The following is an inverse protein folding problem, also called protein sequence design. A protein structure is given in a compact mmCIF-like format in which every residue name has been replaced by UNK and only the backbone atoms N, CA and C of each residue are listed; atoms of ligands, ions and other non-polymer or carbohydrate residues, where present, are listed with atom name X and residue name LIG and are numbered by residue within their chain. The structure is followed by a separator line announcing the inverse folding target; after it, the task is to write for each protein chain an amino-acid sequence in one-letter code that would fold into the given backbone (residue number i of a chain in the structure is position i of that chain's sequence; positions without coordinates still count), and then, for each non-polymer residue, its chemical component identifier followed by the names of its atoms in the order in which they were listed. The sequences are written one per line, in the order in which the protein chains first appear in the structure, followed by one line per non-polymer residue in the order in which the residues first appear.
data_IF_259601283165
#
_entry.id   IF_259601283165
#
_cell.length_a   1.000
_cell.length_b   1.000
_cell.length_c   1.000
_cell.angle_alpha   90.00
_cell.angle_beta   90.00
_cell.angle_gamma   90.00
#
_symmetry.space_group_name_H-M   'P 1'
#
loop_
_entity.id
_entity.type
_entity.pdbx_description
1 polymer ?
#
# COMPACT_ATOMS: atom_id res chain seq x y z
N UNK A 1 30.78 -13.53 -7.04
CA UNK A 1 30.93 -12.04 -7.52
C UNK A 1 29.75 -11.68 -6.86
N UNK A 2 29.88 -10.82 -5.51
CA UNK A 2 28.83 -10.14 -5.28
C UNK A 2 28.98 -8.62 -5.37
N UNK A 3 28.29 -8.02 -5.93
CA UNK A 3 28.76 -6.93 -6.06
C UNK A 3 27.83 -5.91 -5.18
N UNK A 4 28.53 -4.94 -4.50
CA UNK A 4 28.31 -4.00 -3.53
C UNK A 4 27.04 -2.94 -3.94
N UNK A 5 25.99 -3.02 -3.61
CA UNK A 5 25.13 -1.47 -3.90
C UNK A 5 25.10 -0.59 -3.23
N UNK A 6 26.27 0.39 -3.57
CA UNK A 6 25.98 1.50 -2.93
C UNK A 6 25.15 2.67 -3.40
N UNK A 7 24.17 2.61 -3.23
CA UNK A 7 23.16 3.99 -3.42
C UNK A 7 23.51 5.28 -2.83
N UNK A 8 24.12 6.07 -3.10
CA UNK A 8 24.69 7.32 -2.74
C UNK A 8 23.11 8.44 -3.64
N UNK A 9 22.26 8.67 -2.44
CA UNK A 9 21.21 9.45 -2.78
C UNK A 9 21.35 10.66 -2.84
N UNK A 10 21.65 11.36 -4.11
CA UNK A 10 21.72 12.96 -4.16
C UNK A 10 20.88 13.68 -3.28
N UNK A 11 21.79 14.93 -2.78
CA UNK A 11 20.68 15.82 -1.81
C UNK A 11 19.83 16.78 -2.75
N UNK A 12 18.47 16.08 -2.68
CA UNK A 12 17.74 17.18 -3.28
C UNK A 12 17.78 18.38 -3.17
N UNK A 13 18.47 18.95 -3.75
CA UNK A 13 18.70 20.52 -3.67
C UNK A 13 18.47 21.12 -5.56
N UNK A 14 17.93 20.41 -6.29
CA UNK A 14 17.00 21.33 -7.08
C UNK A 14 16.15 21.94 -6.26
N UNK A 15 15.66 23.25 -6.31
CA UNK A 15 14.73 23.99 -6.25
C UNK A 15 13.73 24.17 -7.39
N UNK A 16 13.16 22.28 -6.87
CA UNK A 16 11.85 22.47 -7.85
C UNK A 16 10.44 23.28 -7.20
N UNK A 17 10.81 24.42 -7.61
CA UNK A 17 9.58 25.61 -7.36
C UNK A 17 9.89 26.58 -7.53
N UNK A 18 10.50 27.01 -9.38
CA UNK A 18 10.84 28.21 -10.11
C UNK A 18 8.93 28.35 -10.61
N UNK A 19 8.14 28.74 -9.46
CA UNK A 19 6.73 29.05 -10.32
C UNK A 19 6.75 30.34 -9.70
N UNK A 20 7.24 31.22 -10.53
CA UNK A 20 7.09 32.85 -10.67
C UNK A 20 5.89 32.81 -11.62
N UNK A 21 4.78 32.80 -10.42
CA UNK A 21 3.46 33.21 -11.30
C UNK A 21 3.00 33.89 -10.25
N UNK A 22 3.31 35.14 -10.53
CA UNK A 22 2.30 36.38 -10.65
C UNK A 22 1.41 36.15 -12.07
N UNK A 23 0.10 35.95 -11.75
CA UNK A 23 -1.29 36.32 -12.59
C UNK A 23 -2.33 35.90 -12.32
N UNK A 24 -3.45 36.26 -11.38
CA UNK A 24 -4.72 35.91 -11.09
C UNK A 24 -5.73 35.14 -11.84
N UNK A 25 -4.94 34.19 -12.71
CA UNK A 25 -6.27 33.55 -13.40
C UNK A 25 -4.79 31.98 -13.91
N UNK A 26 -5.45 30.97 -13.14
CA UNK A 26 -4.59 29.46 -13.61
C UNK A 26 -5.84 28.88 -14.30
N UNK A 27 -5.23 28.42 -15.69
CA UNK A 27 -6.55 27.41 -16.43
C UNK A 27 -6.24 26.42 -15.42
N UNK A 28 -5.25 25.98 -15.05
CA UNK A 28 -5.28 24.71 -14.46
C UNK A 28 -5.56 24.82 -13.10
N UNK A 29 -5.71 25.76 -12.58
CA UNK A 29 -6.73 25.58 -10.82
C UNK A 29 -8.19 26.13 -11.08
N UNK A 30 -8.68 26.15 -12.32
CA UNK A 30 -10.04 26.32 -12.77
C UNK A 30 -10.16 25.30 -13.15
N UNK A 31 -9.50 23.99 -14.34
CA UNK A 31 -10.06 22.96 -14.37
C UNK A 31 -9.98 21.84 -13.47
N UNK A 32 -8.93 22.05 -12.08
CA UNK A 32 -8.80 21.20 -10.99
C UNK A 32 -9.96 21.64 -10.37
N UNK A 33 -10.68 22.56 -10.06
CA UNK A 33 -12.01 23.08 -9.37
C UNK A 33 -13.28 22.55 -10.19
N UNK A 34 -13.50 22.06 -11.27
CA UNK A 34 -14.39 21.95 -12.02
C UNK A 34 -14.39 20.44 -11.78
N UNK A 35 -13.22 19.59 -11.97
CA UNK A 35 -12.82 18.31 -11.83
C UNK A 35 -13.29 17.79 -10.06
N UNK A 36 -12.90 18.59 -9.05
CA UNK A 36 -13.43 18.60 -7.77
C UNK A 36 -15.06 18.73 -8.05
N UNK A 37 -15.76 20.05 -8.25
CA UNK A 37 -16.98 19.99 -8.22
C UNK A 37 -17.57 18.78 -8.78
N UNK A 38 -17.35 17.83 -10.09
CA UNK A 38 -17.74 16.58 -10.66
C UNK A 38 -17.82 15.76 -9.58
N UNK A 39 -16.26 15.75 -9.28
CA UNK A 39 -16.40 14.22 -8.02
C UNK A 39 -17.23 14.27 -7.26
N UNK A 40 -17.79 15.86 -6.35
CA UNK A 40 -18.56 16.02 -5.29
C UNK A 40 -19.81 15.75 -5.82
N UNK A 41 -20.53 15.63 -6.87
CA UNK A 41 -21.46 15.77 -7.33
C UNK A 41 -22.19 14.25 -7.62
N UNK A 42 -20.71 13.55 -8.39
CA UNK A 42 -20.59 12.09 -8.55
C UNK A 42 -20.86 11.08 -7.25
N UNK A 43 -19.48 11.53 -6.30
CA UNK A 43 -19.29 10.68 -5.40
C UNK A 43 -20.40 10.05 -4.53
N UNK A 44 -20.95 8.93 -5.13
CA UNK A 44 -22.05 8.05 -4.88
C UNK A 44 -20.79 7.62 -3.53
N UNK A 45 -21.58 7.61 -2.26
CA UNK A 45 -20.94 7.00 -1.14
C UNK A 45 -20.96 5.37 -1.41
N UNK A 46 -19.88 5.07 -1.84
CA UNK A 46 -19.82 3.47 -2.26
C UNK A 46 -19.89 2.19 -1.02
N UNK A 47 -21.07 1.86 -0.43
CA UNK A 47 -21.14 1.12 0.60
C UNK A 47 -20.96 0.04 0.17
N UNK A 48 -19.55 -0.58 0.83
CA UNK A 48 -19.20 -1.87 0.36
C UNK A 48 -19.82 -2.87 1.15
N UNK A 49 -20.08 -3.85 0.49
CA UNK A 49 -20.34 -5.10 1.37
C UNK A 49 -19.54 -6.02 2.15
N UNK A 50 -19.84 -5.76 3.63
CA UNK A 50 -19.36 -6.79 4.76
C UNK A 50 -18.52 -7.99 3.95
N UNK A 51 -17.27 -7.91 3.65
CA UNK A 51 -16.23 -8.74 3.08
C UNK A 51 -16.65 -10.34 3.65
N UNK A 52 -16.80 -11.57 3.28
CA UNK A 52 -17.07 -12.88 4.01
C UNK A 52 -16.30 -13.08 5.46
N UNK A 53 -16.63 -13.60 6.11
CA UNK A 53 -15.83 -13.91 7.05
C UNK A 53 -15.23 -15.34 6.36
N UNK A 54 -14.13 -15.45 5.61
CA UNK A 54 -13.01 -15.92 5.00
C UNK A 54 -12.36 -16.39 6.56
N UNK A 55 -12.23 -17.74 7.26
CA UNK A 55 -12.01 -18.40 7.74
C UNK A 55 -10.36 -18.49 7.83
N UNK A 56 -9.25 -17.04 7.44
CA UNK A 56 -8.24 -17.31 7.60
C UNK A 56 -7.43 -18.56 8.90
N UNK A 57 -7.94 -19.65 8.41
CA UNK A 57 -7.23 -20.97 9.12
C UNK A 57 -6.03 -21.39 8.49
N UNK A 58 -5.15 -22.28 9.07
CA UNK A 58 -4.32 -22.71 9.13
C UNK A 58 -4.91 -23.96 7.58
N UNK A 59 -4.07 -24.12 6.23
CA UNK A 59 -4.49 -25.09 5.63
C UNK A 59 -4.91 -26.56 5.73
N UNK A 60 -5.93 -26.66 6.27
CA UNK A 60 -6.93 -28.24 6.32
C UNK A 60 -6.42 -29.14 5.62
N UNK A 61 -5.63 -28.82 4.34
CA UNK A 61 -4.94 -30.14 2.99
C UNK A 61 -3.38 -29.41 2.87
N UNK A 62 -2.66 -30.66 2.74
CA UNK A 62 -1.01 -29.95 2.05
C UNK A 62 -1.42 -29.92 0.59
N UNK A 63 -0.83 -29.57 -0.28
CA UNK A 63 -0.71 -29.36 -1.66
C UNK A 63 -0.43 -31.07 -2.37
N UNK A 64 -0.54 -31.86 -2.02
CA UNK A 64 -0.43 -33.03 -1.86
C UNK A 64 -1.59 -33.87 -1.91
N UNK A 65 -2.61 -33.04 -1.03
CA UNK A 65 -4.11 -34.11 -0.46
C UNK A 65 -3.80 -34.91 0.53
N UNK A 66 -2.58 -34.32 1.19
CA UNK A 66 -2.29 -34.73 2.64
C UNK A 66 -3.11 -34.13 3.65
N UNK A 67 -3.06 -34.93 5.08
CA UNK A 67 -3.19 -34.48 6.36
C UNK A 67 -2.08 -33.36 6.26
N UNK A 68 -2.27 -32.24 7.29
CA UNK A 68 -1.08 -31.83 7.65
C UNK A 68 -0.66 -31.63 8.93
N UNK A 69 0.27 -32.22 9.23
CA UNK A 69 0.71 -32.69 10.46
C UNK A 69 1.86 -31.52 11.06
N UNK A 70 0.47 -31.36 12.18
CA UNK A 70 0.51 -30.25 13.55
C UNK A 70 2.26 -30.70 14.25
N UNK A 71 3.18 -30.24 14.37
CA UNK A 71 4.16 -30.59 14.93
C UNK A 71 4.40 -29.05 15.76
N UNK A 72 4.84 -29.37 16.83
CA UNK A 72 5.47 -28.19 18.04
C UNK A 72 6.34 -28.34 17.89
N UNK A 73 7.56 -27.41 17.51
CA UNK A 73 8.91 -27.31 17.54
C UNK A 73 9.32 -26.41 19.50
N UNK A 74 10.01 -27.28 19.69
CA UNK A 74 10.89 -26.73 20.91
C UNK A 74 12.41 -26.07 20.94
N UNK A 75 12.08 -24.61 21.28
CA UNK A 75 13.32 -23.90 20.95
C UNK A 75 13.65 -23.77 22.12
N UNK A 76 15.07 -23.50 22.84
CA UNK A 76 15.84 -23.40 24.10
C UNK A 76 15.49 -22.17 25.21
N UNK A 77 14.43 -21.17 24.54
CA UNK A 77 13.74 -20.22 25.21
C UNK A 77 12.46 -20.45 25.63
N UNK A 78 11.98 -22.30 25.19
CA UNK A 78 10.82 -22.49 25.36
C UNK A 78 11.14 -22.90 27.33
N UNK A 79 10.34 -22.32 28.03
CA UNK A 79 9.83 -22.24 29.23
C UNK A 79 9.80 -23.99 30.06
N UNK A 80 8.93 -24.53 29.15
CA UNK A 80 8.62 -26.09 29.31
C UNK A 80 9.51 -27.35 28.26
N UNK A 81 10.71 -26.51 27.91
CA UNK A 81 11.60 -27.87 26.92
C UNK A 81 13.19 -28.39 28.19
#
# INVERSE_FOLDING_TARGET
MGHDYSYSQPSDSDEFGGDTVDSGYSETEELIRRDQAELSYNNREVQYPPQPEVEFGFPQTCYCGGQPHLATSYSRTDPEA
#
